data_IF_201118671059
#
_entry.id   IF_201118671059
#
_cell.length_a   1.000
_cell.length_b   1.000
_cell.length_c   1.000
_cell.angle_alpha   90.00
_cell.angle_beta   90.00
_cell.angle_gamma   90.00
#
_symmetry.space_group_name_H-M   'P 1'
#
loop_
_entity.id
_entity.type
_entity.pdbx_description
1 polymer ?
#
# COMPACT_ATOMS: atom_id res chain seq x y z
N UNK A 1 19.27 -4.17 -0.78
CA UNK A 1 18.42 -3.41 -1.86
C UNK A 1 17.62 -3.81 -1.32
N UNK A 2 16.55 -2.73 -1.43
CA UNK A 2 14.93 -2.41 -1.30
C UNK A 2 13.71 -2.61 -2.05
N UNK A 3 12.69 -2.35 -1.75
CA UNK A 3 11.80 -3.22 -2.94
C UNK A 3 11.11 -1.45 -3.38
N UNK A 4 10.21 -1.97 -4.62
CA UNK A 4 9.27 -0.39 -5.10
C UNK A 4 7.72 -1.05 -4.96
N UNK A 5 6.85 -0.09 -4.65
CA UNK A 5 6.02 0.10 -4.36
C UNK A 5 5.10 0.57 -5.43
N UNK A 6 4.33 0.16 -6.40
CA UNK A 6 3.09 0.93 -7.01
C UNK A 6 2.09 0.97 -6.56
N UNK A 7 1.58 2.39 -5.96
CA UNK A 7 0.63 2.66 -5.58
C UNK A 7 -0.71 2.93 -6.02
N UNK A 8 -0.15 3.75 -7.01
CA UNK A 8 -1.26 4.51 -7.75
C UNK A 8 -1.04 5.13 -9.56
N UNK A 9 -2.26 5.61 -9.86
CA UNK A 9 -2.00 6.69 -11.07
C UNK A 9 -2.39 8.06 -10.93
N UNK A 10 -1.58 8.99 -11.17
CA UNK A 10 -1.82 10.30 -11.49
C UNK A 10 -2.95 10.81 -12.65
N UNK A 11 -3.46 11.70 -12.57
CA UNK A 11 -4.51 12.49 -12.92
C UNK A 11 -3.72 12.70 -14.27
N UNK A 12 -4.66 12.72 -15.62
CA UNK A 12 -4.57 12.81 -16.79
C UNK A 12 -3.72 14.04 -17.05
N UNK A 13 -2.37 14.64 -17.50
CA UNK A 13 -1.42 15.23 -17.77
C UNK A 13 -1.49 14.65 -18.95
N UNK A 14 -1.03 16.15 -19.66
CA UNK A 14 -0.80 15.69 -21.81
C UNK A 14 0.63 14.80 -22.02
N UNK A 15 1.18 14.77 -20.78
CA UNK A 15 2.79 13.77 -21.36
C UNK A 15 2.69 12.71 -20.92
N UNK A 16 3.29 11.95 -22.13
CA UNK A 16 3.10 10.15 -22.51
C UNK A 16 4.14 9.79 -21.00
N UNK A 17 4.51 10.21 -20.12
CA UNK A 17 5.67 9.46 -19.36
C UNK A 17 5.19 9.25 -18.14
N UNK A 18 4.95 7.91 -17.77
CA UNK A 18 4.58 6.89 -16.62
C UNK A 18 3.99 7.43 -15.86
N UNK A 19 2.60 6.62 -15.85
CA UNK A 19 1.55 7.34 -15.20
C UNK A 19 1.32 6.46 -13.77
N UNK A 20 2.16 5.86 -13.50
CA UNK A 20 2.55 4.83 -12.18
C UNK A 20 2.87 6.09 -11.16
N UNK A 21 1.90 5.73 -9.72
CA UNK A 21 2.54 6.54 -8.11
C UNK A 21 3.15 5.38 -7.52
N UNK A 22 4.76 5.67 -8.08
CA UNK A 22 5.57 4.60 -7.71
C UNK A 22 6.54 5.03 -6.17
N UNK A 23 6.55 4.54 -5.32
CA UNK A 23 7.43 4.46 -4.32
C UNK A 23 8.98 3.88 -4.25
N UNK A 24 10.03 3.95 -4.24
CA UNK A 24 11.25 2.70 -3.65
C UNK A 24 11.32 3.28 -2.38
N UNK A 25 11.18 2.05 -1.64
CA UNK A 25 11.54 1.98 -0.06
C UNK A 25 12.87 1.33 -0.01
N UNK A 26 13.39 1.70 1.20
CA UNK A 26 14.47 1.10 2.03
C UNK A 26 13.99 -0.28 1.99
N UNK A 27 14.92 -1.57 2.61
CA UNK A 27 14.44 -2.77 2.96
C UNK A 27 13.57 -2.69 4.54
N UNK A 28 13.97 -2.20 5.26
CA UNK A 28 13.27 -2.26 6.69
C UNK A 28 11.81 -1.34 6.43
N UNK A 29 11.54 -0.60 5.36
CA UNK A 29 10.12 0.34 5.73
C UNK A 29 9.52 -0.42 4.14
N UNK A 30 10.48 -1.34 3.43
CA UNK A 30 9.65 -2.66 3.05
C UNK A 30 9.23 -3.70 3.50
N UNK A 31 9.95 -4.62 4.43
CA UNK A 31 9.39 -5.54 4.64
C UNK A 31 8.56 -4.91 6.19
N UNK A 32 8.45 -3.82 6.71
CA UNK A 32 7.32 -3.18 7.72
C UNK A 32 6.25 -3.26 6.59
N UNK A 33 5.93 -2.98 5.67
CA UNK A 33 4.79 -2.42 4.51
C UNK A 33 4.27 -3.97 4.17
N UNK A 34 5.44 -5.15 3.68
CA UNK A 34 4.61 -6.20 3.40
C UNK A 34 4.28 -7.10 4.71
N UNK A 35 4.65 -6.93 5.92
CA UNK A 35 4.31 -7.32 7.18
C UNK A 35 3.16 -6.66 7.87
N UNK A 36 2.59 -5.28 7.44
CA UNK A 36 1.34 -4.51 7.43
C UNK A 36 0.11 -5.42 6.36
N UNK A 37 0.56 -5.75 4.90
CA UNK A 37 -0.40 -6.19 4.19
C UNK A 37 -0.61 -7.36 4.71
N UNK A 38 -0.03 -8.34 4.94
CA UNK A 38 0.11 -9.42 5.40
C UNK A 38 -0.71 -9.92 6.48
N UNK A 39 -0.57 -8.99 7.40
CA UNK A 39 -1.51 -8.58 8.99
C UNK A 39 -2.95 -8.17 8.17
N UNK A 40 -3.26 -7.34 7.34
CA UNK A 40 -4.49 -6.30 6.86
C UNK A 40 -5.08 -6.95 6.02
N UNK A 41 -4.31 -8.32 4.77
CA UNK A 41 -5.56 -8.69 4.12
C UNK A 41 -5.28 -10.05 4.19
N UNK A 42 -4.53 -10.91 4.67
CA UNK A 42 -4.10 -12.37 4.45
C UNK A 42 -5.47 -13.21 4.80
N UNK A 43 -5.73 -12.68 6.50
CA UNK A 43 -7.32 -13.44 6.90
C UNK A 43 -8.20 -12.84 6.40
N UNK A 44 -8.88 -11.47 6.07
CA UNK A 44 -9.93 -10.75 5.42
C UNK A 44 -10.09 -10.78 4.15
N UNK A 45 -9.24 -10.93 3.36
CA UNK A 45 -9.22 -10.60 2.16
C UNK A 45 -8.17 -11.18 1.62
N UNK A 46 -8.31 -12.50 1.20
CA UNK A 46 -6.97 -12.98 0.49
C UNK A 46 -7.12 -12.85 -0.76
N UNK A 47 -7.56 -12.77 -1.50
CA UNK A 47 -8.05 -12.13 -2.83
C UNK A 47 -7.06 -10.35 -3.02
N UNK A 48 -7.73 -9.90 -2.18
CA UNK A 48 -6.99 -8.75 -2.67
C UNK A 48 -5.15 -9.00 -1.75
N UNK A 49 -5.08 -9.75 -1.29
CA UNK A 49 -3.46 -10.01 -0.57
C UNK A 49 -2.87 -10.87 -1.95
N UNK A 50 -3.63 -11.88 -2.70
CA UNK A 50 -2.80 -12.47 -4.05
C UNK A 50 -2.73 -11.37 -4.51
N UNK A 51 -3.73 -10.58 -4.97
CA UNK A 51 -3.39 -9.08 -6.28
C UNK A 51 -2.07 -8.44 -5.84
N UNK A 52 -2.34 -7.94 -4.84
CA UNK A 52 -0.93 -6.72 -4.14
C UNK A 52 0.22 -7.52 -4.18
N UNK A 53 0.49 -8.85 -3.66
CA UNK A 53 1.52 -9.44 -3.41
C UNK A 53 2.01 -10.30 -4.75
N UNK A 54 1.54 -10.39 -6.13
CA UNK A 54 1.86 -11.20 -6.83
C UNK A 54 3.33 -11.18 -7.18
N UNK A 55 3.61 -9.62 -7.47
CA UNK A 55 4.74 -9.26 -7.89
C UNK A 55 6.13 -9.22 -6.95
N UNK A 56 5.61 -9.15 -5.36
CA UNK A 56 6.80 -9.80 -4.39
C UNK A 56 8.35 -10.66 -4.82
N UNK A 57 7.75 -11.45 -5.68
CA UNK A 57 9.30 -11.93 -6.03
C UNK A 57 10.10 -11.38 -6.92
N UNK A 58 9.96 -10.25 -7.00
CA UNK A 58 10.52 -9.35 -7.72
C UNK A 58 10.71 -7.91 -7.01
N UNK A 59 10.55 -7.93 -6.15
CA UNK A 59 10.62 -6.90 -5.00
C UNK A 59 9.45 -5.72 -5.44
N UNK A 60 8.29 -6.18 -5.62
CA UNK A 60 7.46 -5.35 -5.78
C UNK A 60 6.28 -5.67 -5.29
N UNK A 61 5.51 -4.36 -4.89
CA UNK A 61 4.01 -4.80 -4.59
C UNK A 61 3.24 -3.55 -5.42
N UNK A 62 2.17 -4.20 -5.85
CA UNK A 62 0.76 -3.56 -6.47
C UNK A 62 -0.31 -3.12 -6.25
N UNK A 63 -0.60 -2.26 -6.22
CA UNK A 63 -1.83 -1.43 -5.78
C UNK A 63 -2.55 -0.81 -6.52
N UNK A 64 -1.46 -0.78 -8.28
CA UNK A 64 -2.22 0.01 -9.53
C UNK A 64 -3.12 -0.64 -10.10
N UNK A 65 -3.21 -2.24 -10.13
CA UNK A 65 -3.94 -3.16 -10.27
C UNK A 65 -5.03 -3.21 -10.07
N UNK A 66 -5.43 -3.00 -8.72
CA UNK A 66 -6.87 -2.68 -7.79
C UNK A 66 -7.97 -1.85 -8.63
N UNK A 67 -9.06 -2.21 -8.65
CA UNK A 67 -10.29 -1.51 -9.52
C UNK A 67 -10.68 -0.64 -8.02
N UNK A 68 -11.54 0.55 -8.58
CA UNK A 68 -11.60 1.73 -7.52
C UNK A 68 -12.07 1.01 -6.08
N UNK A 69 -12.89 0.55 -6.35
CA UNK A 69 -13.75 -0.16 -5.39
C UNK A 69 -12.71 -1.27 -3.97
N UNK A 70 -12.23 -2.04 -4.79
CA UNK A 70 -11.03 -2.93 -4.02
C UNK A 70 -10.00 -1.90 -3.56
N UNK A 71 -9.43 -0.64 -4.54
CA UNK A 71 -8.33 0.04 -3.91
C UNK A 71 -8.86 1.08 -2.69
N UNK A 72 -10.16 1.04 -2.60
CA UNK A 72 -10.54 2.02 -1.21
C UNK A 72 -10.72 0.64 -0.02
N UNK A 73 -10.88 -0.54 -0.68
CA UNK A 73 -11.66 -1.30 0.05
C UNK A 73 -10.06 -1.71 1.37
N UNK A 74 -8.77 -1.67 0.02
CA UNK A 74 -7.56 -2.15 0.46
C UNK A 74 -7.27 -1.30 1.55
N UNK A 75 -7.12 0.28 1.35
CA UNK A 75 -6.73 1.07 1.94
C UNK A 75 -7.51 1.57 3.48
N UNK A 76 -8.98 1.06 3.46
CA UNK A 76 -9.62 1.02 4.31
C UNK A 76 -9.30 0.10 5.70
N UNK A 77 -9.16 -1.16 5.04
CA UNK A 77 -9.05 -2.56 6.05
C UNK A 77 -7.14 -2.37 6.49
N UNK A 78 -6.16 -1.74 5.67
CA UNK A 78 -5.14 -0.96 6.43
C UNK A 78 -4.86 -0.18 7.75
N UNK A 79 -5.97 0.83 7.10
CA UNK A 79 -6.36 1.73 8.43
C UNK A 79 -7.01 0.89 9.57
N UNK A 80 -7.68 0.40 9.40
CA UNK A 80 -8.39 -0.58 10.48
C UNK A 80 -7.72 -1.12 10.87
N UNK A 81 -7.11 -1.82 10.42
CA UNK A 81 -5.85 -2.98 10.80
C UNK A 81 -5.01 -1.87 11.89
N UNK A 82 -4.40 -1.01 11.87
CA UNK A 82 -3.57 0.06 12.56
C UNK A 82 -4.17 0.41 13.40
N UNK A 83 -5.24 1.24 13.68
CA UNK A 83 -5.97 1.76 14.46
C UNK A 83 -6.84 0.54 15.50
N UNK A 84 -6.87 -0.76 14.85
CA UNK A 84 -7.59 -1.55 15.87
C UNK A 84 -6.49 -2.31 17.13
N UNK A 85 -5.48 -1.63 17.10
CA UNK A 85 -4.27 -1.89 17.93
C UNK A 85 -3.63 -1.00 19.05
N UNK A 86 -4.20 -1.70 20.24
CA UNK A 86 -4.63 -0.83 21.01
C UNK A 86 -2.73 -0.87 21.97
N UNK A 87 -2.05 -1.59 21.65
CA UNK A 87 -0.74 -1.46 22.02
C UNK A 87 0.01 -1.88 20.78
N UNK A 88 0.78 -1.08 20.11
CA UNK A 88 2.10 -1.15 18.89
C UNK A 88 2.98 -1.96 19.95
N UNK A 89 3.56 -2.79 19.08
CA UNK A 89 4.74 -3.57 19.43
C UNK A 89 5.62 -2.59 18.49
N UNK A 90 7.34 -2.61 18.40
CA UNK A 90 8.35 -1.68 18.07
C UNK A 90 7.63 -2.10 16.60
N UNK A 91 7.39 -3.73 16.28
CA UNK A 91 7.03 -3.59 14.57
C UNK A 91 6.49 -2.67 13.84
N UNK A 92 5.27 -3.10 14.79
CA UNK A 92 3.70 -2.62 14.70
C UNK A 92 3.53 -0.91 14.24
N UNK A 93 4.61 -0.45 15.42
CA UNK A 93 4.68 1.25 15.57
C UNK A 93 5.76 1.42 14.42
N UNK A 94 7.00 0.85 13.54
CA UNK A 94 7.00 0.75 12.35
C UNK A 94 6.12 0.68 11.19
N UNK A 95 5.79 -0.21 11.14
CA UNK A 95 4.27 -0.58 9.99
C UNK A 95 3.76 0.66 9.71
N UNK A 96 2.95 1.15 11.17
CA UNK A 96 1.94 2.71 10.89
C UNK A 96 3.13 4.12 10.48
N UNK A 97 4.40 4.13 11.13
CA UNK A 97 5.46 5.08 10.47
C UNK A 97 5.85 4.76 8.93
N UNK A 98 5.94 3.78 8.56
CA UNK A 98 6.22 3.38 7.06
C UNK A 98 4.64 3.79 6.44
N UNK A 99 3.90 3.76 6.61
CA UNK A 99 2.35 3.64 6.01
C UNK A 99 2.39 4.91 5.87
N UNK A 100 2.35 5.93 7.11
CA UNK A 100 1.83 7.04 7.06
C UNK A 100 3.05 8.04 6.64
N UNK A 101 4.10 7.65 6.38
CA UNK A 101 4.92 8.34 5.50
C UNK A 101 5.23 8.27 4.14
N UNK A 102 5.17 7.08 3.62
CA UNK A 102 5.27 6.59 1.87
C UNK A 102 3.90 6.36 1.03
N UNK A 103 2.88 5.78 1.99
CA UNK A 103 1.92 5.58 1.61
C UNK A 103 1.04 6.37 1.24
N UNK A 104 -0.03 7.19 2.48
CA UNK A 104 -0.56 7.58 2.74
C UNK A 104 -0.53 9.02 1.90
N UNK A 105 0.48 9.76 1.62
CA UNK A 105 0.59 10.64 0.86
C UNK A 105 0.51 10.58 -0.53
N UNK A 106 0.63 9.13 -1.01
CA UNK A 106 0.39 8.60 -2.34
C UNK A 106 -0.82 8.63 -2.64
N UNK A 107 -1.54 7.75 -1.81
CA UNK A 107 -2.48 7.59 -1.61
C UNK A 107 -3.80 8.51 -1.83
N UNK A 108 -3.44 9.64 -1.11
CA UNK A 108 -4.22 11.16 -1.07
C UNK A 108 -3.88 11.59 -2.75
N UNK A 109 -2.83 11.43 -3.64
CA UNK A 109 -3.17 11.84 -4.63
C UNK A 109 -3.61 11.05 -5.98
N UNK A 110 -3.81 9.49 -5.61
CA UNK A 110 -5.01 9.18 -6.76
C UNK A 110 -6.09 9.20 -6.81
N UNK A 111 -6.69 9.70 -7.96
CA UNK A 111 -8.00 9.87 -8.17
C UNK A 111 -9.06 9.10 -7.94
N UNK A 112 -8.77 7.40 -7.82
CA UNK A 112 -9.51 6.92 -7.24
C UNK A 112 -9.65 6.69 -5.99
N UNK A 113 -8.72 7.20 -5.28
CA UNK A 113 -8.94 7.28 -3.31
C UNK A 113 -10.46 8.16 -3.86
N UNK A 114 -11.37 7.74 -2.60
CA UNK A 114 -12.51 9.18 -1.81
C UNK A 114 -12.21 8.76 -0.62
N UNK A 115 -12.30 10.14 0.04
CA UNK A 115 -12.11 10.36 1.03
C UNK A 115 -13.77 10.47 1.61
N UNK A 116 -14.04 9.08 2.38
CA UNK A 116 -15.45 8.73 2.48
C UNK A 116 -15.28 8.75 3.88
#
# INVERSE_FOLDING_TARGET
MGSFFNIGRKPCSNNYSDRSLTVGLDRSSSNALEALFDDAFQEHYPELHEKIMLYLPLDQIVLAELEKEEFNVAIKAVRECINNRTELTRGQTSQKLAWEEYMEPIIQQDERYQQS
#
